data_IF_843927578404
#
_entry.id   IF_843927578404
#
_cell.length_a   1.000
_cell.length_b   1.000
_cell.length_c   1.000
_cell.angle_alpha   90.00
_cell.angle_beta   90.00
_cell.angle_gamma   90.00
#
_symmetry.space_group_name_H-M   'P 1'
#
loop_
_entity.id
_entity.type
_entity.pdbx_description
1 polymer ?
#
# COMPACT_ATOMS: atom_id res chain seq x y z
N UNK A 1 -66.33 26.90 33.74
CA UNK A 1 -65.73 26.74 32.82
C UNK A 1 -64.79 25.53 32.86
N UNK A 2 -64.71 24.98 32.01
CA UNK A 2 -63.92 23.22 31.95
C UNK A 2 -62.57 23.39 31.35
N UNK A 3 -61.62 23.33 32.15
CA UNK A 3 -59.91 23.37 31.57
C UNK A 3 -59.99 22.05 31.55
N UNK A 4 -59.30 22.18 29.69
CA UNK A 4 -59.01 20.57 28.93
C UNK A 4 -57.79 20.68 29.40
N UNK A 5 -57.39 19.53 29.97
CA UNK A 5 -56.02 19.00 30.31
C UNK A 5 -55.55 18.71 29.25
N UNK A 6 -54.49 19.16 28.45
CA UNK A 6 -53.51 18.46 27.36
C UNK A 6 -52.45 17.81 28.00
N UNK A 7 -52.74 16.60 27.59
CA UNK A 7 -51.85 15.37 28.11
C UNK A 7 -50.78 15.70 27.03
N UNK A 8 -49.38 15.86 27.47
CA UNK A 8 -48.40 16.01 26.81
C UNK A 8 -47.95 14.54 26.86
N UNK A 9 -48.59 14.14 25.48
CA UNK A 9 -47.91 12.80 24.86
C UNK A 9 -46.63 12.78 25.44
N UNK A 10 -45.67 11.90 26.47
CA UNK A 10 -44.30 11.21 26.41
C UNK A 10 -44.27 10.33 25.83
N UNK A 11 -43.13 11.14 24.48
CA UNK A 11 -43.02 9.63 23.52
C UNK A 11 -42.36 9.11 24.15
N UNK A 12 -42.47 7.92 24.55
CA UNK A 12 -41.47 6.36 24.88
C UNK A 12 -40.49 6.21 24.68
N UNK A 13 -39.26 6.44 25.44
CA UNK A 13 -38.12 6.42 25.44
C UNK A 13 -37.25 5.23 24.44
N UNK A 14 -37.94 4.30 24.06
CA UNK A 14 -37.76 3.29 23.49
C UNK A 14 -37.69 3.84 21.48
N UNK A 15 -39.01 4.99 21.63
CA UNK A 15 -38.90 5.66 19.89
C UNK A 15 -37.52 6.06 19.76
N UNK A 16 -36.51 6.95 20.99
CA UNK A 16 -35.35 6.68 20.68
C UNK A 16 -34.39 6.47 20.72
N UNK A 17 -34.65 5.41 21.57
CA UNK A 17 -33.51 4.17 21.59
C UNK A 17 -33.62 3.77 19.81
N UNK A 18 -34.74 3.29 19.46
CA UNK A 18 -34.19 3.23 17.91
C UNK A 18 -34.05 3.86 17.13
N UNK A 19 -34.24 5.29 17.23
CA UNK A 19 -33.83 6.23 16.12
C UNK A 19 -32.45 6.33 16.15
N UNK A 20 -32.06 6.75 17.57
CA UNK A 20 -30.40 6.38 17.65
C UNK A 20 -29.95 5.00 16.88
N UNK A 21 -30.23 3.93 17.14
CA UNK A 21 -29.61 2.45 16.50
C UNK A 21 -30.04 2.79 14.77
N UNK A 22 -31.11 3.00 14.36
CA UNK A 22 -31.19 3.26 13.00
C UNK A 22 -30.08 4.48 12.53
N UNK A 23 -29.79 5.66 13.28
CA UNK A 23 -28.58 7.21 12.77
C UNK A 23 -27.13 6.01 13.20
N UNK A 24 -27.00 5.30 13.96
CA UNK A 24 -25.50 4.59 14.42
C UNK A 24 -25.42 3.30 13.41
N UNK A 25 -26.74 2.82 12.78
CA UNK A 25 -25.98 1.57 11.39
C UNK A 25 -26.06 2.07 10.65
N UNK A 26 -26.92 3.62 10.33
CA UNK A 26 -27.06 3.99 8.54
C UNK A 26 -25.25 4.77 8.70
N UNK A 27 -24.51 5.17 9.43
CA UNK A 27 -23.32 5.74 9.91
C UNK A 27 -22.37 4.97 9.59
N UNK A 28 -22.31 3.61 10.39
CA UNK A 28 -21.44 2.58 10.50
C UNK A 28 -21.72 1.82 8.92
N UNK A 29 -22.81 1.47 8.47
CA UNK A 29 -22.95 1.10 7.23
C UNK A 29 -22.26 2.15 5.97
N UNK A 30 -22.21 3.51 5.84
CA UNK A 30 -21.79 4.15 5.27
C UNK A 30 -20.27 4.46 5.39
N UNK A 31 -19.48 4.29 6.65
CA UNK A 31 -18.09 4.47 6.70
C UNK A 31 -17.46 3.19 5.96
N UNK A 32 -17.95 1.84 6.06
CA UNK A 32 -17.68 0.74 5.45
C UNK A 32 -17.70 0.88 3.85
N UNK A 33 -19.17 1.53 3.32
CA UNK A 33 -19.24 1.50 1.81
C UNK A 33 -18.42 2.88 1.35
N UNK A 34 -17.70 3.72 1.83
CA UNK A 34 -16.78 4.92 1.75
C UNK A 34 -15.25 3.80 1.56
N UNK A 35 -15.16 3.28 2.83
CA UNK A 35 -13.64 2.24 2.62
C UNK A 35 -13.52 1.34 1.83
N UNK A 36 -14.84 0.31 1.07
CA UNK A 36 -14.82 -0.39 0.22
C UNK A 36 -15.10 0.42 -1.17
N UNK A 37 -15.17 1.36 -1.58
CA UNK A 37 -15.10 2.62 -2.49
C UNK A 37 -13.53 2.79 -2.84
N UNK A 38 -13.16 3.58 -1.65
CA UNK A 38 -12.00 3.35 -1.32
C UNK A 38 -11.03 3.23 -1.59
N UNK A 39 -10.82 1.72 -1.57
CA UNK A 39 -9.42 0.51 -1.99
C UNK A 39 -10.18 -0.05 -2.95
N UNK A 40 -11.03 -0.04 -3.76
CA UNK A 40 -11.17 -0.55 -5.09
C UNK A 40 -10.19 -0.34 -6.34
N UNK A 41 -9.96 1.08 -6.34
CA UNK A 41 -8.36 1.40 -7.73
C UNK A 41 -7.09 0.63 -6.97
N UNK A 42 -6.93 0.39 -5.54
CA UNK A 42 -5.32 -0.48 -5.12
C UNK A 42 -5.93 -1.83 -5.75
N UNK A 43 -6.90 -2.54 -5.65
CA UNK A 43 -7.21 -4.14 -5.69
C UNK A 43 -6.89 -4.02 -7.04
N UNK A 44 -7.99 -3.31 -7.95
CA UNK A 44 -8.12 -3.70 -9.21
C UNK A 44 -6.32 -3.09 -10.19
N UNK A 45 -5.65 -2.34 -9.46
CA UNK A 45 -4.20 -2.54 -10.05
C UNK A 45 -3.30 -3.26 -9.39
N UNK A 46 -3.29 -4.04 -8.23
CA UNK A 46 -2.70 -5.15 -7.81
C UNK A 46 -3.24 -6.63 -8.61
N UNK A 47 -4.37 -6.57 -9.08
CA UNK A 47 -4.68 -7.90 -9.99
C UNK A 47 -4.30 -7.88 -11.12
N UNK A 48 -4.38 -6.03 -11.85
CA UNK A 48 -4.11 -6.07 -12.97
C UNK A 48 -2.53 -6.46 -13.56
N UNK A 49 -2.04 -6.19 -12.63
CA UNK A 49 -0.32 -6.10 -12.39
C UNK A 49 -0.07 -7.39 -11.76
N UNK A 50 -0.74 -8.58 -11.17
CA UNK A 50 -0.10 -9.50 -10.67
C UNK A 50 -0.31 -10.09 -12.23
N UNK A 51 -1.48 -10.05 -13.31
CA UNK A 51 -1.31 -11.02 -14.53
C UNK A 51 -0.64 -10.75 -15.43
N UNK A 52 -0.30 -9.05 -16.02
CA UNK A 52 0.86 -9.07 -15.98
C UNK A 52 2.50 -9.55 -15.64
N UNK A 53 2.50 -9.57 -14.24
CA UNK A 53 3.57 -10.15 -13.94
C UNK A 53 3.44 -11.99 -13.94
N UNK A 54 2.33 -12.16 -14.13
CA UNK A 54 2.62 -13.75 -14.43
C UNK A 54 2.97 -13.93 -15.87
N UNK A 55 2.28 -13.23 -16.48
CA UNK A 55 2.60 -12.93 -18.17
C UNK A 55 4.02 -13.07 -18.64
N UNK A 56 4.72 -12.29 -18.08
CA UNK A 56 6.05 -11.29 -18.75
C UNK A 56 7.34 -12.06 -17.76
N UNK A 57 6.93 -12.13 -15.98
CA UNK A 57 8.33 -12.83 -15.15
C UNK A 57 7.83 -13.88 -15.00
N UNK A 58 7.16 -15.00 -15.31
CA UNK A 58 6.91 -16.65 -14.71
C UNK A 58 6.08 -16.16 -13.11
N UNK A 59 6.08 -15.03 -12.89
CA UNK A 59 5.46 -14.61 -11.16
C UNK A 59 4.15 -15.68 -10.69
N UNK A 60 4.41 -16.96 -10.11
CA UNK A 60 3.25 -17.92 -10.13
C UNK A 60 2.38 -17.30 -8.80
N UNK A 61 3.44 -16.70 -7.60
CA UNK A 61 2.74 -16.69 -6.33
C UNK A 61 3.30 -14.95 -6.41
N UNK A 62 2.71 -13.88 -6.03
CA UNK A 62 2.65 -12.74 -5.68
C UNK A 62 2.80 -12.92 -3.87
N UNK A 63 3.78 -12.39 -3.22
CA UNK A 63 4.43 -12.47 -1.68
C UNK A 63 4.15 -11.06 -1.76
N UNK A 64 4.24 -9.89 -2.38
CA UNK A 64 4.41 -8.23 -1.75
C UNK A 64 3.56 -7.38 -3.12
N UNK A 65 3.37 -6.91 -2.67
CA UNK A 65 2.39 -5.54 -4.25
C UNK A 65 2.75 -4.12 -3.33
N UNK A 66 3.41 -3.20 -4.02
CA UNK A 66 3.25 -1.95 -3.58
C UNK A 66 3.64 -1.30 -4.55
N UNK A 67 2.97 0.21 -4.12
CA UNK A 67 3.35 1.23 -5.20
C UNK A 67 4.42 2.19 -4.62
N UNK A 68 5.41 2.45 -5.42
CA UNK A 68 6.70 3.12 -5.44
C UNK A 68 6.09 4.88 -6.05
N UNK A 69 6.48 5.84 -5.59
CA UNK A 69 6.28 7.28 -5.76
C UNK A 69 7.67 8.25 -5.63
N UNK A 70 8.17 8.01 -6.81
CA UNK A 70 9.70 8.39 -7.13
C UNK A 70 9.34 9.76 -8.17
N UNK A 71 9.76 9.72 -8.80
CA UNK A 71 10.30 10.76 -10.28
C UNK A 71 9.13 10.09 -11.32
N UNK A 72 9.06 8.90 -11.15
CA UNK A 72 8.10 7.93 -12.01
C UNK A 72 7.20 7.54 -10.80
N UNK A 73 6.00 6.48 -11.04
CA UNK A 73 5.17 6.04 -10.17
C UNK A 73 5.33 4.27 -10.83
N UNK A 74 5.65 3.74 -9.76
CA UNK A 74 5.82 2.54 -10.15
C UNK A 74 4.88 0.99 -9.77
N UNK A 75 4.66 0.27 -10.12
CA UNK A 75 3.49 -1.01 -9.35
C UNK A 75 4.84 -2.06 -9.05
N UNK A 76 5.04 -2.18 -7.52
CA UNK A 76 6.12 -2.74 -7.29
C UNK A 76 5.55 -4.45 -6.95
N UNK A 77 6.02 -5.00 -7.47
CA UNK A 77 6.03 -6.70 -7.33
C UNK A 77 6.65 -7.46 -6.41
N UNK A 78 6.62 -7.84 -6.08
CA UNK A 78 7.86 -9.24 -5.45
C UNK A 78 7.04 -10.84 -5.28
N UNK A 79 7.96 -11.82 -5.58
CA UNK A 79 7.12 -13.03 -5.36
C UNK A 79 8.07 -13.83 -5.95
N UNK A 80 7.37 -15.13 -6.34
CA UNK A 80 8.56 -16.34 -6.92
C UNK A 80 7.74 -16.73 -8.23
N UNK A 81 8.40 -17.58 -8.90
CA UNK A 81 8.26 -18.38 -10.18
C UNK A 81 7.76 -19.63 -9.82
N UNK A 82 7.38 -20.59 -10.60
CA UNK A 82 6.96 -21.69 -10.34
C UNK A 82 7.83 -22.85 -9.65
N UNK A 83 9.55 -22.50 -10.01
CA UNK A 83 10.41 -23.31 -9.72
C UNK A 83 11.03 -22.35 -8.51
N UNK A 84 10.51 -21.49 -8.12
CA UNK A 84 10.86 -20.93 -6.46
C UNK A 84 11.92 -19.82 -6.82
N UNK A 85 11.94 -19.33 -7.85
CA UNK A 85 13.01 -18.44 -8.09
C UNK A 85 11.93 -16.75 -7.46
N UNK A 86 13.12 -16.37 -6.59
CA UNK A 86 12.20 -14.95 -6.06
C UNK A 86 12.70 -14.17 -7.58
N UNK A 87 11.89 -12.95 -7.69
CA UNK A 87 11.43 -11.74 -8.11
C UNK A 87 10.84 -10.48 -8.05
N UNK A 88 11.22 -9.83 -8.66
CA UNK A 88 11.13 -8.61 -8.23
C UNK A 88 10.71 -7.65 -9.68
N UNK A 89 9.26 -7.08 -9.90
CA UNK A 89 8.37 -6.62 -11.54
C UNK A 89 7.93 -5.82 -10.43
N UNK A 90 8.95 -4.26 -11.73
CA UNK A 90 8.35 -3.40 -11.71
C UNK A 90 7.64 -2.98 -12.93
N UNK A 91 6.41 -2.01 -12.96
CA UNK A 91 5.79 -1.56 -14.17
C UNK A 91 5.44 -0.62 -13.71
N UNK A 92 5.83 0.45 -15.03
CA UNK A 92 5.32 2.08 -14.70
C UNK A 92 4.09 2.12 -14.65
N UNK A 93 3.39 3.26 -14.39
CA UNK A 93 2.15 3.47 -14.15
C UNK A 93 1.55 3.90 -15.68
N UNK A 94 2.45 4.89 -16.02
CA UNK A 94 2.16 5.57 -17.60
C UNK A 94 2.95 5.12 -18.83
N UNK A 95 3.83 4.23 -18.86
CA UNK A 95 3.98 3.77 -20.54
C UNK A 95 3.37 2.02 -20.27
N UNK A 96 3.15 1.62 -18.93
CA UNK A 96 3.14 -0.10 -18.77
C UNK A 96 4.73 -0.83 -18.82
N UNK A 97 5.35 -0.29 -19.26
CA UNK A 97 6.69 -0.43 -19.19
C UNK A 97 7.27 -1.72 -17.93
N UNK A 98 7.85 -2.69 -18.57
CA UNK A 98 8.47 -3.82 -17.32
C UNK A 98 9.38 -4.15 -17.13
N UNK A 99 10.14 -3.97 -15.92
CA UNK A 99 11.61 -4.52 -15.31
C UNK A 99 11.52 -5.99 -14.87
N UNK A 100 12.45 -6.47 -14.71
CA UNK A 100 11.94 -7.89 -14.32
C UNK A 100 13.62 -8.01 -13.50
N UNK A 101 13.61 -8.52 -11.93
CA UNK A 101 14.98 -8.67 -11.39
C UNK A 101 14.93 -9.85 -10.93
N UNK A 102 16.07 -10.36 -10.56
CA UNK A 102 15.94 -11.95 -10.00
C UNK A 102 16.62 -10.90 -8.77
N UNK A 103 16.28 -11.51 -7.30
CA UNK A 103 16.28 -11.20 -6.33
C UNK A 103 17.59 -11.50 -5.53
N UNK A 104 18.47 -12.67 -5.99
CA UNK A 104 19.41 -13.18 -5.81
C UNK A 104 20.60 -12.44 -6.74
N UNK A 105 20.31 -11.67 -7.32
CA UNK A 105 21.17 -10.82 -8.40
C UNK A 105 21.73 -9.36 -7.64
N UNK A 106 21.30 -8.93 -6.67
CA UNK A 106 21.60 -7.98 -5.77
C UNK A 106 21.29 -7.57 -4.54
N UNK A 107 20.96 -7.15 -3.78
CA UNK A 107 21.06 -6.80 -2.31
C UNK A 107 19.84 -6.59 -1.77
N UNK A 108 19.56 -7.87 -1.07
CA UNK A 108 18.42 -7.91 -0.30
C UNK A 108 17.85 -6.95 0.25
N UNK A 109 16.95 -7.38 0.63
CA UNK A 109 15.67 -5.97 1.58
C UNK A 109 16.04 -5.80 2.44
N UNK A 110 17.11 -7.21 3.58
CA UNK A 110 17.63 -6.98 5.00
C UNK A 110 18.81 -6.09 4.97
N UNK A 111 19.16 -6.62 3.84
CA UNK A 111 21.09 -5.49 3.67
C UNK A 111 20.54 -4.13 3.49
N UNK A 112 19.56 -4.08 2.30
CA UNK A 112 19.48 -2.67 2.75
C UNK A 112 18.66 -1.64 3.84
N UNK A 113 17.71 -2.68 4.36
CA UNK A 113 17.67 -1.83 5.70
C UNK A 113 18.75 -1.82 6.67
N UNK A 114 19.41 -2.88 6.43
CA UNK A 114 21.21 -2.84 6.93
C UNK A 114 21.75 -1.61 6.48
N UNK A 115 22.17 -1.05 5.21
CA UNK A 115 22.49 0.01 5.03
C UNK A 115 21.71 1.32 5.39
N UNK A 116 20.64 1.57 5.19
CA UNK A 116 20.14 2.59 5.54
C UNK A 116 20.10 2.91 6.83
N UNK A 117 20.45 1.95 8.15
CA UNK A 117 20.58 2.18 9.50
C UNK A 117 21.47 2.59 9.84
N UNK A 118 23.23 2.25 8.65
CA UNK A 118 23.98 2.80 8.56
C UNK A 118 24.39 4.09 8.47
N UNK A 119 23.05 4.53 7.41
CA UNK A 119 23.54 5.89 7.31
C UNK A 119 22.20 6.80 7.58
N UNK A 120 22.30 6.18 9.52
CA UNK A 120 21.29 6.29 9.96
C UNK A 120 19.61 6.76 10.27
N UNK A 121 19.03 5.70 9.81
CA UNK A 121 18.04 5.08 9.52
C UNK A 121 17.59 4.25 11.17
N UNK A 122 16.38 5.01 11.68
CA UNK A 122 16.02 4.47 13.19
C UNK A 122 15.07 3.23 12.77
N UNK A 123 13.85 3.25 13.00
CA UNK A 123 13.07 1.88 13.26
C UNK A 123 12.18 2.45 11.34
N UNK A 124 12.50 1.13 10.87
CA UNK A 124 11.84 1.15 9.72
C UNK A 124 10.27 0.80 9.30
N UNK A 125 9.71 1.61 8.25
CA UNK A 125 8.58 1.91 8.73
C UNK A 125 8.27 1.21 7.20
N UNK A 126 8.83 1.04 6.31
CA UNK A 126 8.50 -0.04 4.74
C UNK A 126 9.96 0.30 4.15
N UNK A 127 9.58 -0.87 3.46
CA UNK A 127 10.67 -0.94 2.36
C UNK A 127 10.03 -1.77 1.14
N UNK A 128 10.37 -0.53 0.08
CA UNK A 128 9.63 -0.87 -1.47
C UNK A 128 10.87 -0.67 -2.36
N UNK A 129 10.49 -1.92 -3.48
CA UNK A 129 11.50 -1.92 -4.64
C UNK A 129 10.85 -0.84 -5.70
N UNK A 130 11.80 -0.20 -6.07
CA UNK A 130 11.16 0.97 -6.89
C UNK A 130 12.40 1.09 -8.20
N UNK A 131 12.49 2.05 -8.70
CA UNK A 131 13.40 2.84 -9.85
C UNK A 131 13.37 3.85 -9.87
N UNK A 132 15.21 4.54 -9.98
CA UNK A 132 15.31 6.16 -9.82
C UNK A 132 17.06 6.28 -10.58
N UNK A 133 16.69 7.17 -11.01
CA UNK A 133 17.90 7.20 -12.31
C UNK A 133 18.54 6.51 -12.68
N UNK A 134 17.75 5.40 -13.86
CA UNK A 134 17.50 4.28 -14.61
C UNK A 134 18.73 3.26 -13.80
N UNK A 135 18.02 3.42 -12.68
CA UNK A 135 18.69 1.24 -11.68
C UNK A 135 17.43 1.50 -11.07
N UNK A 136 17.36 -0.12 -10.98
CA UNK A 136 16.59 -0.56 -9.89
C UNK A 136 16.85 -0.26 -8.37
N UNK A 137 16.40 0.14 -7.37
CA UNK A 137 16.62 0.48 -5.87
C UNK A 137 15.94 -0.07 -4.81
N UNK A 138 16.21 0.04 -3.23
CA UNK A 138 14.65 -0.49 -2.56
C UNK A 138 14.75 1.25 -1.82
N UNK A 139 13.87 1.47 -1.70
CA UNK A 139 13.10 2.80 -0.98
C UNK A 139 13.51 2.18 0.42
N UNK A 140 14.21 2.29 1.56
CA UNK A 140 13.90 2.44 2.57
C UNK A 140 12.81 3.78 3.57
N UNK A 141 11.73 3.67 4.25
CA UNK A 141 11.38 4.72 4.61
C UNK A 141 11.58 4.56 6.44
N UNK A 142 12.04 5.33 6.91
CA UNK A 142 12.35 5.57 8.11
C UNK A 142 11.51 6.66 8.59
N UNK A 143 10.92 6.94 9.64
CA UNK A 143 9.82 7.91 10.17
C UNK A 143 9.52 9.20 8.69
N UNK A 144 10.36 10.45 8.99
CA UNK A 144 10.24 10.99 7.61
C UNK A 144 11.15 11.20 6.63
N UNK A 145 12.27 10.17 6.83
CA UNK A 145 13.32 10.20 5.24
C UNK A 145 13.39 9.17 4.85
N UNK A 146 13.59 9.28 3.71
CA UNK A 146 13.59 7.69 2.64
C UNK A 146 15.16 7.58 2.38
N UNK A 147 15.61 6.64 2.00
CA UNK A 147 17.08 6.31 1.83
C UNK A 147 16.84 5.21 0.49
N UNK A 148 17.19 5.96 -0.14
CA UNK A 148 17.46 5.03 -1.34
C UNK A 148 18.69 4.50 -1.57
N UNK A 149 18.93 2.90 -1.82
CA UNK A 149 19.97 2.04 -1.71
C UNK A 149 19.59 1.25 -3.04
N UNK A 150 20.43 1.58 -3.82
CA UNK A 150 20.72 0.85 -5.30
C UNK A 150 20.82 -0.41 -4.82
N UNK A 151 19.71 -1.18 -5.89
CA UNK A 151 19.74 -3.19 -5.67
C UNK A 151 20.76 -3.76 -6.36
N UNK A 152 21.54 -3.21 -7.56
CA UNK A 152 23.13 -3.91 -7.62
C UNK A 152 23.79 -3.69 -7.12
N UNK A 153 24.33 -2.44 -6.97
CA UNK A 153 25.44 -1.33 -5.95
C UNK A 153 25.30 -1.71 -4.69
N UNK A 154 24.39 -1.78 -3.74
CA UNK A 154 24.12 -1.52 -2.05
C UNK A 154 24.64 -0.48 -1.71
N UNK A 155 24.64 0.72 -2.72
CA UNK A 155 25.22 1.97 -2.22
C UNK A 155 24.00 2.41 -1.94
N UNK A 156 24.32 3.99 -0.64
CA UNK A 156 23.49 4.72 -0.92
C UNK A 156 23.59 5.73 -2.39
N UNK A 157 22.11 5.55 -2.65
CA UNK A 157 21.54 6.48 -3.81
C UNK A 157 21.48 8.42 -3.64
N UNK A 158 20.24 8.26 -2.84
CA UNK A 158 19.91 9.43 -2.42
C UNK A 158 19.12 9.35 -0.32
N UNK A 159 19.32 10.34 -0.01
CA UNK A 159 18.63 10.12 1.29
C UNK A 159 17.96 11.63 1.33
N UNK A 160 16.43 11.65 1.52
CA UNK A 160 15.26 12.76 1.02
C UNK A 160 14.57 12.62 2.42
N UNK A 161 14.59 13.77 3.31
CA UNK A 161 13.55 13.92 4.28
C UNK A 161 12.64 14.63 3.93
N UNK A 162 11.92 15.13 4.83
CA UNK A 162 10.36 16.02 5.32
C UNK A 162 10.98 16.65 6.25
#
# INVERSE_FOLDING_TARGET
MKYKNRNKASLPIWQYLIGIFIVLSVLVFSFFAVLQVSMQPRQSAKEASSRLAKEYADLEKVDSFAIYNGQESYYSLLGKTSKGVKKAVLIAKDSNEIWVYRLDQGVSQTEAESIAKENGAGTIDKVTMGYFKDQPIWEVKSGGTYYLIGFESGQLVSKEGL
#
